data_IF_697055188716
#
_entry.id   IF_697055188716
#
_cell.length_a   1.000
_cell.length_b   1.000
_cell.length_c   1.000
_cell.angle_alpha   90.00
_cell.angle_beta   90.00
_cell.angle_gamma   90.00
#
_symmetry.space_group_name_H-M   'P 1'
#
loop_
_entity.id
_entity.type
_entity.pdbx_description
1 polymer ?
#
# COMPACT_ATOMS: atom_id res chain seq x y z
N UNK A 1 51.80 -11.25 -56.06
CA UNK A 1 50.18 -10.93 -55.64
C UNK A 1 50.56 -10.00 -54.64
N UNK A 2 50.83 -8.44 -54.66
CA UNK A 2 51.14 -7.69 -53.34
C UNK A 2 49.70 -7.30 -52.92
N UNK A 3 49.75 -8.14 -52.19
CA UNK A 3 48.50 -7.63 -50.99
C UNK A 3 48.37 -5.66 -50.84
N UNK A 4 47.51 -4.47 -51.27
CA UNK A 4 47.72 -3.50 -51.30
C UNK A 4 47.24 -3.29 -49.39
N UNK A 5 48.87 -2.87 -48.84
CA UNK A 5 49.00 -3.02 -47.60
C UNK A 5 48.06 -1.43 -47.21
N UNK A 6 47.92 -0.45 -47.69
CA UNK A 6 47.46 0.78 -47.90
C UNK A 6 45.99 0.23 -47.39
N UNK A 7 45.37 -0.46 -48.29
CA UNK A 7 43.76 -0.88 -47.87
C UNK A 7 43.52 -1.89 -46.96
N UNK A 8 44.47 -2.77 -46.49
CA UNK A 8 44.06 -3.23 -45.11
C UNK A 8 44.65 -2.29 -44.11
N UNK A 9 44.86 -1.33 -43.90
CA UNK A 9 44.94 -0.30 -42.91
C UNK A 9 43.80 0.80 -42.84
N UNK A 10 43.51 0.89 -44.01
CA UNK A 10 42.10 1.94 -44.20
C UNK A 10 40.96 1.08 -43.72
N UNK A 11 40.78 -0.78 -44.19
CA UNK A 11 39.96 -1.15 -43.54
C UNK A 11 39.96 -1.26 -41.69
N UNK A 12 40.96 -1.86 -41.07
CA UNK A 12 41.57 -1.41 -39.64
C UNK A 12 41.42 -0.40 -38.83
N UNK A 13 41.32 0.66 -39.36
CA UNK A 13 41.12 2.42 -38.92
C UNK A 13 39.94 2.22 -39.21
N UNK A 14 38.91 1.63 -40.04
CA UNK A 14 37.17 1.98 -40.27
C UNK A 14 36.67 0.81 -39.70
N UNK A 15 37.30 -0.08 -39.32
CA UNK A 15 36.73 -0.78 -37.74
C UNK A 15 36.67 -0.30 -36.43
N UNK A 16 38.13 0.31 -36.05
CA UNK A 16 38.59 0.87 -35.15
C UNK A 16 37.65 2.04 -34.81
N UNK A 17 37.55 3.32 -35.61
CA UNK A 17 36.50 3.96 -35.73
C UNK A 17 35.19 3.68 -35.59
N UNK A 18 34.27 2.99 -36.15
CA UNK A 18 33.25 2.11 -35.64
C UNK A 18 32.88 1.83 -34.46
N UNK A 19 33.90 1.05 -34.03
CA UNK A 19 33.40 0.45 -32.85
C UNK A 19 33.72 0.90 -31.36
N UNK A 20 34.28 2.69 -31.27
CA UNK A 20 34.70 3.52 -30.92
C UNK A 20 33.41 4.53 -30.49
N UNK A 21 32.71 4.39 -32.14
CA UNK A 21 31.28 5.14 -31.84
C UNK A 21 30.36 4.32 -31.19
N UNK A 22 30.22 3.04 -31.42
CA UNK A 22 29.11 2.11 -30.96
C UNK A 22 29.26 1.81 -29.75
N UNK A 23 30.46 2.21 -28.80
CA UNK A 23 30.65 1.83 -27.18
C UNK A 23 29.43 3.01 -26.64
N UNK A 24 29.79 4.17 -26.84
CA UNK A 24 29.08 5.10 -26.50
C UNK A 24 27.48 5.03 -26.87
N UNK A 25 27.31 4.83 -27.83
CA UNK A 25 25.69 4.66 -28.07
C UNK A 25 25.35 3.68 -27.63
N UNK A 26 25.75 2.74 -27.19
CA UNK A 26 25.21 1.53 -26.00
C UNK A 26 25.17 1.53 -25.01
N UNK A 27 26.16 2.13 -24.30
CA UNK A 27 25.99 2.72 -23.41
C UNK A 27 25.24 4.10 -22.93
N UNK A 28 25.02 4.57 -23.66
CA UNK A 28 24.20 5.98 -23.84
C UNK A 28 22.18 5.28 -23.91
N UNK A 29 22.52 4.34 -24.99
CA UNK A 29 20.86 3.28 -24.34
C UNK A 29 20.62 2.76 -23.47
N UNK A 30 21.71 2.73 -22.71
CA UNK A 30 21.42 1.64 -21.67
C UNK A 30 21.05 2.91 -20.38
N UNK A 31 21.65 4.22 -20.37
CA UNK A 31 21.65 5.05 -19.61
C UNK A 31 19.85 5.81 -19.29
N UNK A 32 19.58 5.57 -21.10
CA UNK A 32 18.05 5.89 -21.29
C UNK A 32 16.95 4.99 -21.11
N UNK A 33 17.00 3.87 -20.39
CA UNK A 33 16.49 2.39 -19.60
C UNK A 33 16.19 2.86 -18.13
N UNK A 34 15.96 3.90 -17.97
CA UNK A 34 15.33 4.82 -16.69
C UNK A 34 14.32 3.74 -16.43
N UNK A 35 14.23 2.48 -15.69
CA UNK A 35 12.89 2.21 -15.31
C UNK A 35 12.41 3.40 -14.66
N UNK A 36 11.10 3.65 -15.10
CA UNK A 36 10.17 4.19 -14.43
C UNK A 36 9.34 3.31 -13.05
N UNK A 37 10.18 3.62 -12.25
CA UNK A 37 10.09 2.95 -10.59
C UNK A 37 8.30 3.40 -10.52
N UNK A 38 6.85 2.96 -10.72
CA UNK A 38 5.57 3.44 -10.04
C UNK A 38 6.24 3.98 -8.54
N UNK A 39 6.37 4.46 -7.93
CA UNK A 39 6.01 4.48 -7.08
C UNK A 39 4.28 4.55 -6.25
N UNK A 40 4.04 4.02 -6.06
CA UNK A 40 2.20 3.56 -5.57
C UNK A 40 2.53 4.86 -4.53
N UNK A 41 1.86 5.76 -4.87
CA UNK A 41 0.83 6.81 -4.08
C UNK A 41 0.11 6.29 -2.89
N UNK A 42 0.29 6.19 -2.00
CA UNK A 42 -0.56 6.13 -0.56
C UNK A 42 -0.12 7.06 -0.23
N UNK A 43 -1.81 7.35 0.56
CA UNK A 43 -1.99 8.42 1.37
C UNK A 43 -3.00 7.42 2.78
N UNK A 44 -2.42 8.10 3.55
CA UNK A 44 -3.09 8.28 5.58
C UNK A 44 -4.38 8.73 5.71
N UNK A 45 -5.67 8.11 6.07
CA UNK A 45 -6.77 8.45 6.55
C UNK A 45 -6.64 7.80 8.10
N UNK A 46 -6.35 8.49 9.41
CA UNK A 46 -6.58 8.34 10.59
C UNK A 46 -8.31 8.60 10.99
N UNK A 47 -8.76 7.58 11.54
CA UNK A 47 -10.14 8.30 12.49
C UNK A 47 -9.70 9.19 13.89
N UNK A 48 -10.13 10.33 13.77
CA UNK A 48 -10.08 11.34 14.68
C UNK A 48 -11.46 11.84 15.43
N UNK A 49 -11.86 11.38 16.52
CA UNK A 49 -11.49 10.81 17.54
C UNK A 49 -11.05 9.46 17.41
N UNK A 50 -9.99 8.75 17.80
CA UNK A 50 -10.08 7.48 18.14
C UNK A 50 -11.36 7.03 18.24
N UNK A 51 -11.20 5.39 18.20
CA UNK A 51 -12.07 4.62 18.24
C UNK A 51 -12.50 3.92 19.58
N UNK A 52 -13.79 4.54 20.33
CA UNK A 52 -13.59 4.17 21.79
C UNK A 52 -14.88 3.11 21.79
N UNK A 53 -14.89 1.65 21.74
CA UNK A 53 -16.24 1.16 21.89
C UNK A 53 -16.07 -0.36 23.24
N UNK A 54 -17.31 -0.88 22.89
CA UNK A 54 -17.65 -1.94 24.11
C UNK A 54 -17.36 -3.59 23.35
N UNK A 55 -17.10 -4.40 23.75
CA UNK A 55 -17.08 -5.84 23.58
C UNK A 55 -17.43 -6.67 24.56
N UNK A 56 -17.94 -7.67 23.90
CA UNK A 56 -18.76 -8.72 24.89
C UNK A 56 -17.85 -9.49 25.89
N UNK A 57 -17.89 -9.37 27.09
CA UNK A 57 -17.17 -9.32 28.68
C UNK A 57 -18.34 -10.76 29.29
N UNK A 58 -17.22 -11.77 29.68
CA UNK A 58 -18.12 -12.52 30.49
C UNK A 58 -18.06 -11.90 31.92
N UNK A 59 -17.37 -11.74 32.50
CA UNK A 59 -17.78 -10.70 33.87
C UNK A 59 -18.63 -9.53 33.88
N UNK A 60 -19.19 -9.27 34.86
CA UNK A 60 -20.30 -8.00 35.41
C UNK A 60 -20.20 -7.14 34.88
N UNK A 61 -18.71 -6.50 34.39
CA UNK A 61 -18.19 -5.43 34.14
C UNK A 61 -18.29 -5.54 32.43
N UNK A 62 -18.29 -4.39 32.06
CA UNK A 62 -18.34 -4.22 30.55
C UNK A 62 -16.82 -3.79 29.98
N UNK A 63 -16.62 -4.37 29.20
CA UNK A 63 -15.01 -4.62 28.43
C UNK A 63 -15.08 -3.40 27.71
N UNK A 64 -13.77 -2.06 27.53
CA UNK A 64 -13.96 -1.62 26.12
C UNK A 64 -12.29 -1.32 26.00
N UNK A 65 -12.61 -1.50 24.76
CA UNK A 65 -11.13 -1.40 23.67
C UNK A 65 -11.48 0.40 23.22
N UNK A 66 -9.77 1.16 23.14
CA UNK A 66 -9.81 2.05 22.19
C UNK A 66 -8.83 1.75 21.37
N UNK A 67 -9.18 2.32 20.37
CA UNK A 67 -8.30 1.84 19.09
C UNK A 67 -7.91 3.04 18.54
N UNK A 68 -6.79 3.28 17.62
CA UNK A 68 -6.82 4.13 16.47
C UNK A 68 -6.27 3.38 15.36
N UNK A 69 -7.55 3.69 14.66
CA UNK A 69 -7.09 3.18 13.06
C UNK A 69 -6.92 4.12 12.09
N UNK A 70 -6.05 3.50 11.36
CA UNK A 70 -5.83 4.07 9.92
C UNK A 70 -5.92 3.17 8.34
N UNK A 71 -6.43 3.90 7.45
CA UNK A 71 -6.80 3.41 6.37
C UNK A 71 -5.59 3.54 5.47
N UNK A 72 -5.23 2.71 5.19
CA UNK A 72 -3.36 2.89 3.67
C UNK A 72 -4.33 3.01 2.74
N UNK A 73 -4.71 4.52 1.56
CA UNK A 73 -5.48 4.91 0.75
C UNK A 73 -5.29 4.87 -0.71
N UNK A 74 -5.39 4.05 -1.70
CA UNK A 74 -5.17 4.03 -3.14
C UNK A 74 -4.99 5.43 -3.71
N UNK A 75 -3.73 6.14 -3.91
CA UNK A 75 -4.08 7.18 -4.56
C UNK A 75 -3.88 8.52 -3.45
N UNK A 76 -3.86 9.25 -3.46
CA UNK A 76 -3.67 10.90 -2.88
C UNK A 76 -5.30 11.23 -2.98
N UNK A 77 -5.59 11.32 -4.18
CA UNK A 77 -6.89 12.18 -4.54
C UNK A 77 -8.24 11.24 -3.80
N UNK A 78 -8.02 9.88 -3.79
CA UNK A 78 -8.63 9.45 -3.12
C UNK A 78 -9.35 9.77 -1.63
N UNK A 79 -8.42 9.98 -1.20
CA UNK A 79 -8.60 10.98 0.66
C UNK A 79 -9.63 11.04 0.82
N UNK A 80 -10.16 12.23 0.16
CA UNK A 80 -11.40 13.14 0.06
C UNK A 80 -12.54 12.16 0.19
N UNK A 81 -12.54 11.14 -0.63
CA UNK A 81 -13.46 10.26 -0.93
C UNK A 81 -13.84 9.09 0.68
N UNK A 82 -13.01 8.44 0.58
CA UNK A 82 -12.32 8.01 1.84
C UNK A 82 -13.10 8.86 3.43
N UNK A 83 -12.57 10.10 3.47
CA UNK A 83 -12.97 10.92 4.65
C UNK A 83 -14.56 11.60 4.68
N UNK A 84 -15.18 11.52 3.24
CA UNK A 84 -16.72 11.83 3.21
C UNK A 84 -17.59 10.26 4.06
N UNK A 85 -16.83 8.78 3.70
CA UNK A 85 -17.19 8.43 3.90
C UNK A 85 -17.24 7.34 5.42
N UNK A 86 -16.14 8.26 6.09
CA UNK A 86 -15.52 8.07 7.48
C UNK A 86 -16.88 7.25 8.59
N UNK A 87 -17.92 8.39 8.00
CA UNK A 87 -19.24 8.49 9.57
C UNK A 87 -19.60 6.60 9.28
N UNK A 88 -19.65 6.43 8.22
CA UNK A 88 -20.15 5.28 7.31
C UNK A 88 -19.25 3.50 8.16
N UNK A 89 -17.77 3.82 7.63
CA UNK A 89 -16.93 3.06 8.09
C UNK A 89 -16.05 2.94 9.75
N UNK A 90 -16.21 3.75 9.74
CA UNK A 90 -16.45 4.01 12.16
C UNK A 90 -17.34 3.09 12.50
N UNK A 91 -18.82 3.52 12.14
CA UNK A 91 -20.03 2.71 12.55
C UNK A 91 -19.27 0.91 12.44
N UNK A 92 -19.72 0.99 11.16
CA UNK A 92 -19.05 -0.62 10.78
C UNK A 92 -17.78 -1.13 11.59
N UNK A 93 -16.48 -0.76 12.09
CA UNK A 93 -15.53 -1.07 13.04
C UNK A 93 -16.16 -1.30 14.38
N UNK A 94 -16.85 -0.40 14.97
CA UNK A 94 -18.03 0.13 16.18
C UNK A 94 -18.62 -1.25 15.90
N UNK A 95 -19.61 -1.31 15.11
CA UNK A 95 -20.00 -3.31 14.95
C UNK A 95 -19.09 -4.33 15.56
N UNK A 96 -18.18 -4.66 14.13
CA UNK A 96 -17.52 -5.69 14.21
C UNK A 96 -16.98 -5.98 15.84
N UNK A 97 -16.63 -5.04 16.51
CA UNK A 97 -15.58 -4.95 17.53
C UNK A 97 -16.84 -5.00 18.61
N UNK A 98 -17.75 -4.38 18.42
CA UNK A 98 -18.72 -4.31 20.01
C UNK A 98 -19.25 -6.48 19.59
N UNK A 99 -19.14 -7.38 19.07
CA UNK A 99 -20.22 -8.06 18.65
C UNK A 99 -18.54 -9.23 19.10
N UNK A 100 -17.20 -8.80 19.12
CA UNK A 100 -16.38 -9.64 19.70
C UNK A 100 -16.09 -10.54 20.84
N UNK A 101 -16.18 -11.23 21.27
CA UNK A 101 -16.03 -11.77 22.43
C UNK A 101 -14.33 -11.13 23.30
N UNK A 102 -14.19 -11.25 24.51
CA UNK A 102 -13.64 -10.86 25.84
C UNK A 102 -12.39 -11.89 25.23
N UNK A 103 -12.28 -12.87 25.38
CA UNK A 103 -10.62 -14.03 24.57
C UNK A 103 -10.35 -13.37 23.30
N UNK A 104 -10.98 -12.98 22.56
CA UNK A 104 -10.59 -12.67 20.68
C UNK A 104 -9.98 -11.37 20.99
N UNK A 105 -10.96 -10.31 21.52
CA UNK A 105 -10.26 -8.83 21.57
C UNK A 105 -8.78 -8.84 22.37
N UNK A 106 -8.74 -9.82 24.05
CA UNK A 106 -7.68 -9.54 24.49
C UNK A 106 -6.25 -10.48 23.84
N UNK A 107 -6.67 -11.20 22.90
CA UNK A 107 -5.80 -12.27 22.43
C UNK A 107 -4.88 -11.34 21.15
N UNK A 108 -3.28 -11.58 21.14
CA UNK A 108 -3.05 -11.30 19.51
C UNK A 108 -3.44 -11.61 18.38
N UNK A 109 -3.11 -13.52 18.60
CA UNK A 109 -3.75 -13.82 17.33
C UNK A 109 -6.05 -12.84 17.21
N UNK A 110 -6.52 -12.78 17.43
CA UNK A 110 -7.62 -12.76 17.84
C UNK A 110 -7.84 -10.86 17.59
N UNK A 111 -7.30 -10.11 17.86
CA UNK A 111 -6.47 -8.91 17.23
C UNK A 111 -6.46 -8.57 15.64
N UNK A 112 -5.23 -9.95 15.26
CA UNK A 112 -5.17 -9.82 13.85
C UNK A 112 -6.60 -10.06 13.48
N UNK A 113 -7.12 -11.24 13.67
CA UNK A 113 -8.70 -11.60 13.02
C UNK A 113 -9.51 -10.34 12.82
N UNK A 114 -9.75 -9.56 14.02
CA UNK A 114 -10.77 -8.34 13.72
C UNK A 114 -10.38 -7.54 12.74
N UNK A 115 -8.83 -7.24 13.19
CA UNK A 115 -8.21 -6.35 11.66
C UNK A 115 -9.03 -7.00 10.34
N UNK A 116 -8.54 -7.91 10.35
CA UNK A 116 -8.56 -8.59 8.88
C UNK A 116 -10.48 -8.67 8.44
N UNK A 117 -11.40 -8.74 9.46
CA UNK A 117 -12.52 -8.40 9.49
C UNK A 117 -12.79 -7.01 8.83
N UNK A 118 -12.36 -6.28 9.69
CA UNK A 118 -12.94 -4.75 9.42
C UNK A 118 -11.90 -4.03 8.30
N UNK A 119 -11.20 -4.69 7.82
CA UNK A 119 -10.62 -4.43 6.39
C UNK A 119 -11.48 -4.98 5.10
N UNK A 120 -12.02 -6.12 5.56
CA UNK A 120 -12.74 -6.59 4.03
C UNK A 120 -14.41 -5.80 4.84
N UNK A 121 -14.92 -5.48 5.46
CA UNK A 121 -16.13 -4.91 5.66
C UNK A 121 -15.95 -3.25 5.50
N UNK A 122 -14.69 -2.62 5.71
CA UNK A 122 -14.63 -1.42 5.24
C UNK A 122 -14.17 -1.55 3.73
N UNK A 123 -13.41 -2.12 3.10
CA UNK A 123 -13.05 -2.52 1.83
C UNK A 123 -14.93 -2.83 0.98
N UNK A 124 -15.94 -3.55 1.55
CA UNK A 124 -16.95 -4.28 0.83
C UNK A 124 -18.00 -2.70 0.78
N UNK A 125 -17.90 -1.66 2.00
CA UNK A 125 -18.83 -0.89 2.07
C UNK A 125 -18.21 0.08 0.73
N UNK A 126 -16.75 0.84 1.03
CA UNK A 126 -16.48 1.77 0.29
C UNK A 126 -16.80 0.90 -1.45
N UNK A 127 -16.76 -0.26 -1.95
CA UNK A 127 -16.71 -0.99 -3.40
C UNK A 127 -18.06 -0.21 -3.54
N UNK A 128 -19.04 -0.68 -2.61
CA UNK A 128 -20.76 -0.53 -2.60
C UNK A 128 -20.85 0.68 -2.74
N UNK A 129 -20.53 1.79 -1.88
CA UNK A 129 -20.64 3.56 -2.19
C UNK A 129 -19.61 4.26 -3.14
N UNK A 130 -18.88 3.48 -3.67
CA UNK A 130 -18.21 4.10 -4.52
C UNK A 130 -17.55 3.84 -6.09
N UNK A 131 -17.50 2.33 -6.33
CA UNK A 131 -17.78 0.99 -7.02
C UNK A 131 -16.26 0.91 -7.21
N UNK A 132 -15.40 1.60 -6.25
CA UNK A 132 -13.65 0.38 -6.05
C UNK A 132 -13.46 0.55 -4.37
N UNK A 133 -13.05 -0.23 -4.24
CA UNK A 133 -12.16 -0.29 -2.58
C UNK A 133 -11.47 0.37 -2.22
N UNK A 134 -11.11 1.96 -2.91
CA UNK A 134 -10.42 2.90 -2.46
C UNK A 134 -8.86 2.24 -1.80
N UNK A 135 -8.97 1.66 -0.53
CA UNK A 135 -8.33 1.10 0.48
C UNK A 135 -7.39 -0.34 0.05
N UNK A 136 -6.02 0.16 0.42
CA UNK A 136 -5.32 -0.82 0.29
C UNK A 136 -4.99 -1.77 1.66
N UNK A 137 -5.39 -1.55 2.72
CA UNK A 137 -4.91 -1.99 4.33
C UNK A 137 -5.77 -1.08 5.02
N UNK A 138 -6.36 -1.59 6.36
CA UNK A 138 -6.58 -1.21 7.43
C UNK A 138 -5.86 -1.37 8.42
N UNK A 139 -5.15 -0.83 9.46
CA UNK A 139 -4.21 -0.97 10.29
C UNK A 139 -4.93 -0.54 11.98
N UNK A 140 -4.45 -1.00 12.96
CA UNK A 140 -4.41 -0.86 14.01
C UNK A 140 -3.30 -0.06 14.55
N UNK A 141 -2.95 1.03 14.41
CA UNK A 141 -1.89 2.18 15.03
C UNK A 141 -1.61 2.03 16.59
N UNK A 142 -2.54 1.42 17.30
CA UNK A 142 -2.76 1.48 18.75
C UNK A 142 -4.14 0.70 19.18
N UNK A 143 -4.00 -0.27 20.04
CA UNK A 143 -5.18 -0.82 20.88
C UNK A 143 -4.62 -0.97 22.28
N UNK A 144 -6.02 -0.12 23.19
CA UNK A 144 -5.74 -0.15 24.08
C UNK A 144 -7.05 -1.36 25.12
N UNK A 145 -6.69 -2.03 25.50
CA UNK A 145 -8.51 -2.67 26.35
C UNK A 145 -7.96 -2.59 27.65
N UNK A 146 -9.25 -2.94 28.48
CA UNK A 146 -9.40 -3.10 30.25
C UNK A 146 -9.68 -4.21 30.57
#
# INVERSE_FOLDING_TARGET
MRVNITLFHLYVVYIFMFKILLYPALIFALLLSSFSIRANDYAYFGFEPDIVTNYVAVKKKMGYVRLTVELMVEKGDNLSIVEHHAPLLRDAIINIIGQQAEAKVKSMKGRAEIQLECEEQVKELLTKETGKPLIKKLLFTQWLDN
#
